data_IF_448021688090
#
_entry.id   IF_448021688090
#
_cell.length_a   1.000
_cell.length_b   1.000
_cell.length_c   1.000
_cell.angle_alpha   90.00
_cell.angle_beta   90.00
_cell.angle_gamma   90.00
#
_symmetry.space_group_name_H-M   'P 1'
#
loop_
_entity.id
_entity.type
_entity.pdbx_description
1 polymer ?
#
# COMPACT_ATOMS: atom_id res chain seq x y z
N UNK A 1 9.03 -21.47 21.72
CA UNK A 1 9.44 -22.06 20.17
C UNK A 1 8.16 -21.89 18.76
N UNK A 2 9.17 -21.87 17.69
CA UNK A 2 8.32 -21.30 16.74
C UNK A 2 8.81 -22.77 15.53
N UNK A 3 7.60 -23.42 15.24
CA UNK A 3 7.96 -24.08 13.93
C UNK A 3 7.80 -23.79 12.79
N UNK A 4 8.88 -24.18 12.10
CA UNK A 4 9.06 -23.79 10.66
C UNK A 4 8.74 -24.92 9.46
N UNK A 5 7.60 -24.35 8.70
CA UNK A 5 6.92 -25.31 8.01
C UNK A 5 6.67 -26.71 8.26
N UNK A 6 6.78 -27.33 9.07
CA UNK A 6 6.75 -28.45 10.23
C UNK A 6 8.06 -29.22 9.82
N UNK A 7 8.86 -28.92 9.33
CA UNK A 7 10.35 -29.73 9.11
C UNK A 7 11.08 -29.49 10.47
N UNK A 8 11.05 -28.74 11.97
CA UNK A 8 11.40 -28.62 12.87
C UNK A 8 11.16 -27.53 13.46
N UNK A 9 11.82 -27.35 14.42
CA UNK A 9 11.75 -26.21 15.99
C UNK A 9 12.77 -25.34 15.31
N UNK A 10 12.27 -24.01 15.30
CA UNK A 10 13.15 -22.92 14.72
C UNK A 10 13.59 -21.70 16.03
N UNK A 11 14.44 -21.03 15.95
CA UNK A 11 14.18 -19.43 16.52
C UNK A 11 14.21 -18.84 15.82
N UNK A 12 12.65 -18.02 16.20
CA UNK A 12 11.93 -16.96 15.41
C UNK A 12 12.86 -15.39 16.23
N UNK A 13 11.93 -14.60 15.35
CA UNK A 13 12.29 -12.95 16.02
C UNK A 13 11.30 -11.81 15.49
N UNK A 14 10.74 -11.61 15.66
CA UNK A 14 9.50 -10.57 15.44
C UNK A 14 10.01 -8.81 15.87
N UNK A 15 10.12 -8.29 14.78
CA UNK A 15 10.55 -6.04 14.40
C UNK A 15 9.29 -5.56 14.66
N UNK A 16 8.88 -5.06 16.08
CA UNK A 16 7.92 -4.28 16.29
C UNK A 16 8.10 -2.88 15.66
N UNK A 17 7.65 -2.16 14.51
CA UNK A 17 7.47 -1.33 14.47
C UNK A 17 7.54 0.31 15.50
N UNK A 18 8.16 1.14 15.72
CA UNK A 18 7.50 2.25 16.54
C UNK A 18 6.26 2.56 15.90
N UNK A 19 4.72 2.84 16.67
CA UNK A 19 3.84 3.44 16.38
C UNK A 19 3.78 4.94 15.23
N UNK A 20 3.37 5.40 14.12
CA UNK A 20 3.22 6.18 13.60
C UNK A 20 4.30 6.86 13.10
N UNK A 21 5.28 5.25 12.67
CA UNK A 21 6.36 5.88 11.91
C UNK A 21 5.96 4.79 10.27
N UNK A 22 6.47 5.04 9.25
CA UNK A 22 6.42 4.46 7.82
C UNK A 22 6.69 3.04 8.08
N UNK A 23 5.91 1.88 7.47
CA UNK A 23 6.09 0.58 7.64
C UNK A 23 6.71 0.46 6.52
N UNK A 24 7.02 0.89 4.97
CA UNK A 24 7.61 0.92 4.03
C UNK A 24 9.11 1.10 4.31
N UNK A 25 9.78 2.46 4.93
CA UNK A 25 10.97 2.50 4.73
C UNK A 25 11.76 1.94 6.21
N UNK A 26 10.35 1.25 7.10
CA UNK A 26 10.89 0.69 8.44
C UNK A 26 11.46 -0.36 7.73
N UNK A 27 10.68 -1.32 7.01
CA UNK A 27 10.91 -2.87 6.34
C UNK A 27 12.13 -2.63 5.53
N UNK A 28 12.01 -1.53 4.48
CA UNK A 28 13.48 -1.19 4.07
C UNK A 28 14.42 -1.58 4.35
N UNK A 29 14.67 -0.32 5.71
CA UNK A 29 16.22 -0.60 6.10
C UNK A 29 16.26 -1.47 7.30
N UNK A 30 15.21 -2.10 7.83
CA UNK A 30 15.90 -3.62 8.28
C UNK A 30 16.07 -4.80 7.02
N UNK A 31 15.93 -4.63 5.72
CA UNK A 31 15.93 -5.87 5.35
C UNK A 31 17.79 -5.38 4.73
N UNK A 32 18.08 -3.99 4.54
CA UNK A 32 19.76 -3.55 4.35
C UNK A 32 20.14 -3.98 5.54
N UNK A 33 19.63 -3.83 6.65
CA UNK A 33 20.48 -4.21 7.89
C UNK A 33 21.03 -5.56 8.05
N UNK A 34 19.25 -6.79 7.24
CA UNK A 34 19.64 -7.83 7.87
C UNK A 34 20.78 -8.57 6.22
N UNK A 35 20.48 -8.33 5.60
CA UNK A 35 22.04 -8.38 4.44
C UNK A 35 23.37 -8.18 4.84
N UNK A 36 24.02 -7.00 5.96
CA UNK A 36 24.92 -6.88 6.10
C UNK A 36 25.04 -7.83 7.05
N UNK A 37 24.18 -7.81 8.27
CA UNK A 37 24.54 -9.45 9.09
C UNK A 37 24.31 -10.57 8.37
N UNK A 38 24.07 -10.58 7.23
CA UNK A 38 23.97 -12.13 6.89
C UNK A 38 25.53 -12.44 6.90
N UNK A 39 26.42 -11.71 6.29
CA UNK A 39 27.92 -12.05 6.20
C UNK A 39 28.87 -12.01 7.73
N UNK A 40 27.80 -11.75 8.66
CA UNK A 40 28.71 -12.26 10.16
C UNK A 40 27.82 -13.09 10.81
N UNK A 41 27.12 -13.83 10.56
CA UNK A 41 26.60 -15.20 10.79
C UNK A 41 27.20 -16.46 10.59
N UNK A 42 27.12 -17.60 11.24
CA UNK A 42 27.82 -18.72 11.54
C UNK A 42 27.93 -19.53 10.27
N UNK A 43 28.80 -20.12 9.80
CA UNK A 43 27.95 -20.94 8.73
C UNK A 43 27.58 -22.13 8.98
N UNK A 44 26.58 -22.50 7.75
CA UNK A 44 24.83 -22.39 8.01
C UNK A 44 23.70 -22.32 8.74
N UNK A 45 24.14 -20.90 9.12
CA UNK A 45 22.45 -20.29 9.44
C UNK A 45 21.85 -19.41 8.75
N UNK A 46 20.78 -19.67 8.29
CA UNK A 46 20.10 -18.38 7.35
C UNK A 46 18.93 -17.68 8.02
N UNK A 47 18.37 -16.52 7.52
CA UNK A 47 17.73 -15.82 7.96
C UNK A 47 16.45 -16.46 6.85
N UNK A 48 15.61 -16.81 6.85
CA UNK A 48 14.35 -17.06 6.23
C UNK A 48 13.09 -15.58 6.66
N UNK A 49 12.45 -14.63 5.95
CA UNK A 49 11.52 -14.02 6.53
C UNK A 49 10.25 -14.48 5.97
N UNK A 50 9.48 -15.01 7.04
CA UNK A 50 7.91 -15.54 7.20
C UNK A 50 7.37 -14.67 6.67
N UNK A 51 7.08 -13.31 6.75
CA UNK A 51 6.06 -12.43 6.84
C UNK A 51 6.31 -10.92 6.58
N UNK A 52 6.27 -10.80 5.16
CA UNK A 52 6.60 -9.34 4.79
C UNK A 52 5.56 -8.23 4.19
N UNK A 53 5.37 -7.05 5.35
CA UNK A 53 4.34 -6.25 4.87
C UNK A 53 4.64 -5.78 3.69
N UNK A 54 5.68 -5.21 3.34
CA UNK A 54 6.21 -4.41 2.38
C UNK A 54 5.45 -4.86 1.29
N UNK A 55 5.43 -6.11 0.59
CA UNK A 55 4.70 -6.85 -0.75
C UNK A 55 3.29 -6.16 -1.14
N UNK A 56 2.97 -6.30 0.13
CA UNK A 56 0.86 -6.06 0.28
C UNK A 56 1.06 -4.19 -0.20
N UNK A 57 1.92 -3.54 1.06
CA UNK A 57 1.69 -2.28 0.22
C UNK A 57 2.12 -1.50 -0.86
N UNK A 58 3.13 -2.61 -1.76
CA UNK A 58 3.77 -1.99 -2.98
C UNK A 58 2.68 -2.57 -3.83
N UNK A 59 2.11 -3.62 -3.62
CA UNK A 59 0.89 -4.12 -4.24
C UNK A 59 0.13 -3.13 -4.40
N UNK A 60 -0.88 -2.48 -3.24
CA UNK A 60 -1.67 -1.89 -3.11
C UNK A 60 -1.73 0.00 -3.63
N UNK A 61 -0.65 0.37 -3.68
CA UNK A 61 0.10 1.29 -4.45
C UNK A 61 -0.05 1.31 -5.91
N UNK A 62 0.97 0.38 -6.34
CA UNK A 62 0.82 -0.21 -7.59
C UNK A 62 -0.51 -0.40 -8.25
N UNK A 63 -1.47 -0.76 -7.51
CA UNK A 63 -2.77 -0.80 -8.24
C UNK A 63 -3.60 0.41 -8.29
N UNK A 64 -3.38 1.03 -7.27
CA UNK A 64 -3.82 2.27 -7.22
C UNK A 64 -3.83 3.27 -8.48
N UNK A 65 -2.39 3.05 -8.74
CA UNK A 65 -1.26 4.12 -9.68
C UNK A 65 -2.18 3.60 -10.58
N UNK A 66 -2.30 2.49 -11.34
CA UNK A 66 -2.68 1.77 -12.56
C UNK A 66 -4.36 2.36 -12.38
N UNK A 67 -4.91 2.50 -11.53
CA UNK A 67 -6.45 2.44 -11.58
C UNK A 67 -7.04 3.69 -12.11
N UNK A 68 -6.02 4.53 -11.12
CA UNK A 68 -6.09 5.75 -11.47
C UNK A 68 -5.43 6.51 -12.95
N UNK A 69 -4.48 6.05 -13.46
CA UNK A 69 -3.59 5.84 -15.01
C UNK A 69 -5.67 5.34 -15.62
N UNK A 70 -5.86 4.26 -15.48
CA UNK A 70 -7.03 3.61 -16.38
C UNK A 70 -8.25 4.65 -16.27
N UNK A 71 -8.57 5.31 -14.88
CA UNK A 71 -9.65 6.06 -14.96
C UNK A 71 -9.52 7.23 -15.50
N UNK A 72 -8.20 8.18 -15.24
CA UNK A 72 -8.24 9.11 -16.53
C UNK A 72 -8.18 9.16 -17.77
N UNK A 73 -7.94 8.10 -18.68
CA UNK A 73 -7.64 7.39 -19.76
C UNK A 73 -9.43 7.48 -20.25
N UNK A 74 -10.00 6.39 -19.30
CA UNK A 74 -11.55 6.47 -19.83
C UNK A 74 -12.11 8.01 -20.02
N UNK A 75 -11.59 8.85 -19.05
CA UNK A 75 -12.37 10.52 -18.95
C UNK A 75 -12.24 10.68 -19.84
N UNK A 76 -10.34 10.48 -20.33
CA UNK A 76 -10.27 11.66 -21.32
C UNK A 76 -10.93 11.35 -22.74
N UNK A 77 -11.26 9.55 -23.10
CA UNK A 77 -11.96 9.30 -24.57
C UNK A 77 -13.17 9.76 -24.18
N UNK A 78 -13.98 10.20 -23.23
CA UNK A 78 -15.11 10.23 -22.86
C UNK A 78 -15.35 11.88 -23.42
N UNK A 79 -14.30 12.74 -22.78
CA UNK A 79 -14.32 14.24 -22.73
C UNK A 79 -14.35 14.26 -24.85
N UNK A 80 -12.94 13.51 -25.08
CA UNK A 80 -13.12 13.97 -26.64
C UNK A 80 -14.50 13.60 -27.40
N UNK A 81 -15.30 12.16 -27.09
CA UNK A 81 -16.57 12.30 -27.65
C UNK A 81 -17.40 13.20 -27.21
N UNK A 82 -17.92 13.93 -25.87
CA UNK A 82 -18.43 14.58 -25.49
C UNK A 82 -18.37 16.25 -25.77
N UNK A 83 -17.35 16.22 -26.58
CA UNK A 83 -16.69 17.78 -26.53
C UNK A 83 -17.54 18.35 -27.87
N UNK A 84 -18.68 17.80 -28.14
CA UNK A 84 -19.68 18.77 -29.10
C UNK A 84 -20.55 19.77 -27.31
N UNK A 85 -20.36 19.15 -26.08
CA UNK A 85 -20.66 19.69 -25.01
C UNK A 85 -19.56 19.77 -24.39
N UNK A 86 -18.51 20.32 -24.11
CA UNK A 86 -17.61 19.95 -23.26
C UNK A 86 -17.28 20.36 -21.94
N UNK A 87 -18.68 21.22 -21.64
CA UNK A 87 -18.58 21.77 -20.37
C UNK A 87 -19.05 21.36 -19.72
N UNK A 88 -20.10 20.59 -20.14
CA UNK A 88 -20.73 19.82 -18.81
C UNK A 88 -20.64 18.31 -18.43
N UNK A 89 -19.28 17.78 -19.74
CA UNK A 89 -18.70 16.33 -19.60
C UNK A 89 -17.31 16.86 -18.35
N UNK A 90 -16.93 18.10 -18.51
CA UNK A 90 -15.83 18.35 -17.49
C UNK A 90 -16.08 18.85 -16.09
N UNK A 91 -17.32 19.37 -16.10
CA UNK A 91 -17.89 19.31 -14.44
C UNK A 91 -18.14 17.90 -13.19
N UNK A 92 -18.87 17.36 -14.19
CA UNK A 92 -19.08 15.69 -13.98
C UNK A 92 -17.46 15.06 -13.53
N UNK A 93 -16.60 15.31 -14.27
CA UNK A 93 -14.99 14.41 -14.37
C UNK A 93 -14.79 15.08 -13.29
N UNK A 94 -14.77 16.26 -12.70
CA UNK A 94 -13.99 17.07 -11.97
C UNK A 94 -14.93 16.62 -10.03
N UNK A 95 -15.79 16.58 -10.28
CA UNK A 95 -16.56 16.36 -9.27
C UNK A 95 -16.44 15.22 -8.92
N UNK A 96 -16.21 14.34 -9.38
CA UNK A 96 -16.48 12.71 -8.36
C UNK A 96 -14.89 12.50 -7.72
N UNK A 97 -13.85 12.88 -7.99
CA UNK A 97 -12.52 12.83 -7.54
C UNK A 97 -12.49 13.39 -6.96
N UNK A 98 -12.97 14.61 -7.05
CA UNK A 98 -13.20 15.83 -5.30
C UNK A 98 -13.65 15.56 -4.37
N UNK A 99 -14.64 14.73 -4.77
CA UNK A 99 -15.97 13.97 -3.63
C UNK A 99 -15.14 13.37 -2.93
N UNK A 100 -14.53 12.35 -3.21
CA UNK A 100 -13.47 11.52 -2.82
C UNK A 100 -12.52 12.03 -2.29
N UNK A 101 -11.50 12.80 -2.60
CA UNK A 101 -11.10 13.34 -1.88
C UNK A 101 -11.08 14.34 -0.92
N UNK A 102 -12.49 15.51 -1.21
CA UNK A 102 -13.28 15.62 0.37
C UNK A 102 -13.24 14.56 1.31
N UNK A 103 -14.26 13.34 1.17
CA UNK A 103 -14.33 12.65 2.03
C UNK A 103 -12.94 11.98 2.77
N UNK A 104 -11.95 12.12 2.13
CA UNK A 104 -10.74 11.58 2.33
C UNK A 104 -9.90 12.33 3.48
N UNK A 105 -10.35 13.92 2.65
CA UNK A 105 -9.74 15.25 4.27
C UNK A 105 -10.82 15.25 5.36
N UNK A 106 -12.00 15.31 5.08
CA UNK A 106 -12.65 14.88 6.28
C UNK A 106 -12.64 13.21 7.40
N UNK A 107 -11.92 12.59 6.64
CA UNK A 107 -11.67 11.27 7.05
C UNK A 107 -10.65 11.45 8.46
N UNK A 108 -9.27 11.95 7.50
CA UNK A 108 -8.30 12.65 7.67
C UNK A 108 -8.16 13.50 9.47
N UNK A 109 -9.10 14.37 8.84
CA UNK A 109 -9.54 15.42 10.36
C UNK A 109 -10.15 14.35 11.41
N UNK A 110 -11.20 13.75 11.22
CA UNK A 110 -11.83 12.90 12.32
C UNK A 110 -10.81 11.63 12.86
N UNK A 111 -9.31 11.39 12.27
CA UNK A 111 -8.64 10.39 12.72
C UNK A 111 -9.20 8.72 12.24
N UNK A 112 -10.19 9.06 11.33
CA UNK A 112 -10.81 7.63 11.07
C UNK A 112 -10.04 7.11 9.87
N UNK A 113 -9.49 5.75 9.93
CA UNK A 113 -9.13 4.95 9.31
C UNK A 113 -9.69 4.53 7.89
N UNK A 114 -9.40 4.57 7.03
CA UNK A 114 -9.86 3.76 5.76
C UNK A 114 -9.92 2.46 5.44
N UNK A 115 -11.02 1.86 6.16
CA UNK A 115 -10.93 0.60 6.61
C UNK A 115 -12.22 -0.19 5.96
N UNK A 116 -12.38 -1.06 5.47
CA UNK A 116 -13.15 -1.79 4.97
C UNK A 116 -14.82 -1.53 5.26
N UNK A 117 -15.24 -1.44 6.78
CA UNK A 117 -16.47 -1.28 7.32
C UNK A 117 -16.62 0.35 7.14
N UNK A 118 -15.78 1.49 6.90
CA UNK A 118 -15.91 2.58 6.31
C UNK A 118 -16.32 3.13 4.77
N UNK A 119 -16.34 2.51 4.08
CA UNK A 119 -15.89 2.23 2.33
C UNK A 119 -16.66 0.88 2.09
N UNK A 120 -17.34 0.43 2.41
CA UNK A 120 -18.78 -0.38 1.83
C UNK A 120 -19.74 -0.58 2.76
N UNK A 121 -20.45 1.24 2.43
CA UNK A 121 -21.83 0.61 1.79
C UNK A 121 -22.21 1.45 0.72
#
# INVERSE_FOLDING_TARGET
MAELNGEGEVAGGIVVMRYGKNALETINALKVKLQQLQHTLPPGVEIVPVYDRSQLIEHAIDTLSFKLLEEFLVVAVVCALFLSHFRSALVAMVTLPLGILGAFVVMHYQGVNANIMSLGE
#
